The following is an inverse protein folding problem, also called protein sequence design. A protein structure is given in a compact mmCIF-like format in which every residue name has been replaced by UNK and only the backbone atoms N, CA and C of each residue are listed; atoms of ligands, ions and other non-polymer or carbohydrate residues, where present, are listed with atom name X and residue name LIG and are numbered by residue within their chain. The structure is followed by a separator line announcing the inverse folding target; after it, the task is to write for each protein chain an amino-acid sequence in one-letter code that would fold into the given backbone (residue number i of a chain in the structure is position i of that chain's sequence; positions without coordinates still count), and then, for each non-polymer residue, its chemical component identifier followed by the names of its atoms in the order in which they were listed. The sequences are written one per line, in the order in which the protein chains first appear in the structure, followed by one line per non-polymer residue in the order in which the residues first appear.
data_IF_705646121008
#
_entry.id   IF_705646121008
#
_cell.length_a   1.000
_cell.length_b   1.000
_cell.length_c   1.000
_cell.angle_alpha   90.00
_cell.angle_beta   90.00
_cell.angle_gamma   90.00
#
_symmetry.space_group_name_H-M   'P 1'
#
loop_
_entity.id
_entity.type
_entity.pdbx_description
1 polymer ?
#
# COMPACT_ATOMS: atom_id res chain seq x y z
N UNK A 1 70.49 -5.03 -7.48
CA UNK A 1 69.55 -4.27 -7.64
C UNK A 1 68.26 -5.67 -8.72
N UNK A 2 67.33 -6.15 -7.70
CA UNK A 2 66.01 -6.52 -7.98
C UNK A 2 65.39 -5.91 -8.02
N UNK A 3 64.10 -5.80 -9.18
CA UNK A 3 62.75 -5.37 -9.09
C UNK A 3 61.82 -5.81 -8.11
N UNK A 4 60.88 -5.23 -7.61
CA UNK A 4 59.83 -5.39 -6.61
C UNK A 4 58.50 -5.24 -7.61
N UNK A 5 58.37 -6.38 -7.76
CA UNK A 5 56.51 -6.70 -8.44
C UNK A 5 55.63 -6.26 -7.96
N UNK A 6 55.09 -5.35 -7.63
CA UNK A 6 53.86 -5.07 -7.00
C UNK A 6 52.66 -5.67 -7.51
N UNK A 7 52.21 -6.32 -6.78
CA UNK A 7 50.64 -7.55 -7.61
C UNK A 7 49.84 -6.55 -6.60
N UNK A 8 48.71 -5.82 -7.91
CA UNK A 8 47.83 -5.13 -7.36
C UNK A 8 46.49 -6.20 -7.55
N UNK A 9 46.42 -6.41 -6.09
CA UNK A 9 44.78 -7.18 -5.95
C UNK A 9 43.80 -6.61 -6.48
N UNK A 10 43.05 -7.00 -7.51
CA UNK A 10 41.68 -5.83 -8.16
C UNK A 10 40.43 -6.91 -7.07
N UNK A 11 40.29 -6.11 -6.24
CA UNK A 11 39.16 -6.73 -5.54
C UNK A 11 37.49 -6.45 -6.61
N UNK A 12 37.49 -7.85 -7.38
CA UNK A 12 36.29 -7.97 -7.59
C UNK A 12 35.18 -7.81 -7.01
N UNK A 13 34.28 -6.72 -6.35
CA UNK A 13 32.96 -6.74 -5.99
C UNK A 13 31.87 -7.33 -6.68
N UNK A 14 31.34 -8.65 -6.82
CA UNK A 14 30.59 -9.10 -7.42
C UNK A 14 29.68 -8.40 -6.59
N UNK A 15 29.18 -7.78 -7.54
CA UNK A 15 27.47 -7.01 -7.18
C UNK A 15 26.32 -8.23 -7.36
N UNK A 16 25.95 -8.84 -6.27
CA UNK A 16 24.49 -9.67 -6.52
C UNK A 16 23.63 -8.93 -6.90
N UNK A 17 23.50 -8.92 -8.13
CA UNK A 17 22.15 -8.24 -8.77
C UNK A 17 21.25 -9.66 -8.28
N UNK A 18 20.94 -8.88 -7.17
CA UNK A 18 19.35 -9.47 -6.67
C UNK A 18 18.39 -9.53 -7.69
N UNK A 19 18.23 -10.59 -8.44
CA UNK A 19 17.20 -10.69 -9.35
C UNK A 19 15.41 -10.09 -8.77
N UNK A 20 15.65 -8.95 -9.20
CA UNK A 20 14.24 -8.22 -9.35
C UNK A 20 13.16 -9.17 -8.80
N UNK A 21 12.92 -9.23 -7.48
CA UNK A 21 11.45 -9.93 -7.80
C UNK A 21 10.37 -8.95 -8.66
N UNK A 22 9.77 -9.50 -9.49
CA UNK A 22 8.23 -9.12 -10.34
C UNK A 22 7.46 -9.92 -10.26
N UNK A 23 6.46 -9.24 -9.72
CA UNK A 23 4.68 -9.99 -9.91
C UNK A 23 4.21 -9.40 -10.76
N UNK A 24 3.25 -10.07 -11.21
CA UNK A 24 2.97 -9.36 -12.79
C UNK A 24 1.10 -10.36 -12.84
N UNK A 25 0.24 -9.77 -12.98
CA UNK A 25 -0.36 -10.38 -13.47
C UNK A 25 -1.73 -9.88 -14.41
N UNK A 26 -2.19 -10.64 -15.21
CA UNK A 26 -3.14 -9.95 -16.40
C UNK A 26 -4.94 -9.93 -16.38
N UNK A 27 -5.67 -9.08 -16.72
CA UNK A 27 -6.67 -8.65 -16.09
C UNK A 27 -7.31 -8.00 -17.62
N UNK A 28 -8.75 -8.30 -17.64
CA UNK A 28 -9.54 -7.42 -18.53
C UNK A 28 -10.27 -6.20 -18.16
N UNK A 29 -10.18 -5.31 -18.16
CA UNK A 29 -11.66 -4.18 -17.67
C UNK A 29 -11.86 -3.93 -19.08
N UNK A 30 -13.19 -4.05 -19.18
CA UNK A 30 -13.99 -3.33 -20.10
C UNK A 30 -13.92 -3.99 -21.50
N UNK A 31 -13.46 -5.68 -21.63
CA UNK A 31 -12.45 -6.14 -22.44
C UNK A 31 -11.31 -5.82 -23.12
N UNK A 32 -10.46 -4.62 -22.69
CA UNK A 32 -9.49 -4.45 -22.49
C UNK A 32 -8.14 -5.01 -22.18
N UNK A 33 -7.60 -5.40 -22.92
CA UNK A 33 -6.35 -6.65 -22.19
C UNK A 33 -5.22 -5.31 -21.63
N UNK A 34 -5.41 -5.89 -19.81
CA UNK A 34 -4.16 -4.85 -19.14
C UNK A 34 -3.50 -5.96 -18.16
N UNK A 35 -2.59 -4.91 -18.21
CA UNK A 35 -1.61 -5.76 -16.64
C UNK A 35 -1.25 -4.98 -15.74
N UNK A 36 -1.08 -5.37 -14.83
CA UNK A 36 -0.47 -4.70 -13.55
C UNK A 36 1.20 -5.24 -13.18
N UNK A 37 2.10 -4.89 -12.91
CA UNK A 37 3.28 -5.49 -12.59
C UNK A 37 3.82 -4.74 -10.99
N UNK A 38 3.89 -5.55 -10.08
CA UNK A 38 4.47 -5.25 -8.93
C UNK A 38 6.26 -5.26 -8.41
N UNK A 39 6.98 -4.92 -8.91
CA UNK A 39 8.15 -4.99 -9.36
C UNK A 39 9.35 -4.20 -7.79
N UNK A 40 9.90 -4.92 -7.60
CA UNK A 40 11.03 -4.99 -6.08
C UNK A 40 12.16 -4.44 -6.72
N UNK A 41 12.80 -3.31 -6.15
CA UNK A 41 14.26 -2.47 -5.73
C UNK A 41 14.69 -2.14 -4.77
N UNK A 42 15.78 -1.32 -4.52
CA UNK A 42 16.51 -1.44 -3.38
C UNK A 42 15.77 -0.31 -1.97
N UNK A 43 15.16 0.71 -2.69
CA UNK A 43 14.24 1.36 -1.74
C UNK A 43 12.24 0.82 -1.23
N UNK A 44 12.00 -0.37 -2.27
CA UNK A 44 10.78 -0.93 -1.72
C UNK A 44 10.33 -1.29 -3.34
N UNK A 45 9.18 -1.24 -3.63
CA UNK A 45 7.90 -2.07 -4.54
C UNK A 45 7.95 -0.55 -5.98
N UNK A 46 7.46 -1.06 -7.17
CA UNK A 46 6.78 0.12 -7.65
C UNK A 46 5.72 -0.86 -8.38
N UNK A 47 4.56 -0.20 -8.54
CA UNK A 47 3.56 -0.76 -9.44
C UNK A 47 3.45 0.11 -10.34
N UNK A 48 3.12 -0.78 -11.17
CA UNK A 48 2.87 0.06 -12.98
C UNK A 48 1.44 -0.55 -13.32
N UNK A 49 0.68 -0.06 -14.01
CA UNK A 49 -0.81 -0.58 -14.22
C UNK A 49 -0.96 -0.10 -15.58
N UNK A 50 -0.40 -1.15 -17.30
CA UNK A 50 -0.64 -0.82 -18.55
C UNK A 50 -2.09 -1.31 -19.05
N UNK A 51 -2.46 -1.00 -20.09
CA UNK A 51 -3.00 -1.19 -21.19
C UNK A 51 -2.23 -1.95 -22.09
N UNK A 52 -2.53 -3.33 -22.78
CA UNK A 52 -1.67 -3.79 -23.44
C UNK A 52 -1.82 -3.45 -25.06
N UNK A 53 -2.90 -3.29 -25.43
CA UNK A 53 -3.23 -2.62 -26.24
C UNK A 53 -4.50 -1.72 -26.97
N UNK A 54 -4.05 -0.36 -27.28
CA UNK A 54 -2.86 0.02 -27.84
C UNK A 54 -1.75 -0.01 -26.49
N UNK A 55 -0.56 0.18 -26.35
CA UNK A 55 -0.06 -0.09 -25.26
C UNK A 55 0.87 1.58 -24.60
N UNK A 56 -0.41 1.38 -23.56
CA UNK A 56 -0.35 3.07 -22.87
C UNK A 56 -0.35 2.56 -21.61
N UNK A 57 0.79 3.19 -20.64
CA UNK A 57 0.77 3.30 -19.18
C UNK A 57 -0.55 3.87 -18.46
N UNK A 58 -1.02 3.38 -17.66
CA UNK A 58 -2.25 4.05 -17.11
C UNK A 58 -2.13 4.68 -15.29
N UNK A 59 -1.28 3.91 -14.78
CA UNK A 59 -0.85 4.31 -13.29
C UNK A 59 0.87 3.50 -13.28
N UNK A 60 1.72 4.53 -12.60
CA UNK A 60 3.33 4.30 -12.55
C UNK A 60 2.96 4.80 -11.11
N UNK A 61 3.41 4.13 -9.80
CA UNK A 61 4.01 4.38 -8.41
C UNK A 61 5.58 3.81 -8.28
N UNK A 62 6.30 4.53 -8.08
CA UNK A 62 7.41 4.40 -8.00
C UNK A 62 7.60 3.47 -6.53
N UNK A 63 7.40 4.30 -5.37
CA UNK A 63 7.40 3.95 -4.14
C UNK A 63 6.05 3.51 -3.69
N UNK A 64 5.61 2.39 -4.13
CA UNK A 64 4.20 1.91 -3.90
C UNK A 64 4.18 1.09 -2.66
N UNK A 65 5.35 0.46 -2.19
CA UNK A 65 5.82 -0.27 -0.99
C UNK A 65 7.19 -0.10 -0.41
N UNK A 66 6.95 0.02 0.80
CA UNK A 66 8.70 0.08 1.44
C UNK A 66 9.51 -0.99 1.59
N UNK A 67 10.29 -1.06 1.60
CA UNK A 67 10.95 -1.93 1.55
C UNK A 67 10.95 -3.27 2.66
N UNK A 68 10.76 -3.03 3.52
CA UNK A 68 10.28 -3.77 4.83
C UNK A 68 9.37 -4.59 4.68
N UNK A 69 8.51 -4.49 3.57
CA UNK A 69 7.13 -5.53 3.24
C UNK A 69 7.94 -6.98 3.60
N UNK A 70 7.36 -7.50 3.87
CA UNK A 70 7.92 -9.42 3.86
C UNK A 70 6.91 -9.98 3.23
N UNK A 71 5.71 -9.33 2.85
CA UNK A 71 4.49 -9.94 1.58
C UNK A 71 4.04 -8.85 1.32
N UNK A 72 4.24 -8.95 -0.75
CA UNK A 72 3.66 -8.36 -1.18
C UNK A 72 3.17 -9.33 -3.01
N UNK A 73 1.99 -9.33 -3.06
CA UNK A 73 1.61 -10.39 -4.15
C UNK A 73 0.50 -9.19 -4.74
N UNK A 74 0.29 -9.76 -6.14
CA UNK A 74 -0.77 -9.54 -6.93
C UNK A 74 -1.73 -10.34 -7.02
N UNK A 75 -2.70 -10.26 -7.37
CA UNK A 75 -4.02 -11.39 -7.27
C UNK A 75 -4.82 -10.36 -8.81
N UNK A 76 -4.88 -11.34 -9.54
CA UNK A 76 -6.14 -11.19 -10.92
C UNK A 76 -7.30 -11.32 -10.16
N UNK A 77 -8.66 -10.33 -10.21
CA UNK A 77 -10.09 -10.58 -10.28
C UNK A 77 -10.77 -10.04 -11.97
N UNK A 78 -11.74 -10.59 -12.09
CA UNK A 78 -12.62 -10.54 -13.28
C UNK A 78 -12.62 -8.74 -13.33
N UNK A 79 -12.07 -8.16 -14.06
CA UNK A 79 -11.76 -6.92 -14.57
C UNK A 79 -11.16 -5.87 -13.63
N UNK A 80 -9.88 -6.51 -12.97
CA UNK A 80 -9.66 -5.79 -11.89
C UNK A 80 -8.11 -6.45 -11.46
N UNK A 81 -7.57 -6.13 -10.15
CA UNK A 81 -6.42 -6.33 -9.53
C UNK A 81 -6.37 -5.96 -8.39
N UNK A 82 -5.70 -6.92 -7.31
CA UNK A 82 -5.57 -6.43 -5.91
C UNK A 82 -3.78 -6.69 -5.22
N UNK A 83 -3.43 -5.52 -4.91
CA UNK A 83 -2.03 -5.52 -4.01
C UNK A 83 -2.37 -6.11 -2.57
N UNK A 84 -1.73 -7.25 -1.52
CA UNK A 84 -1.68 -7.32 -0.43
C UNK A 84 -0.64 -7.29 -0.07
N UNK A 85 -0.19 -6.69 0.95
CA UNK A 85 1.00 -6.20 1.90
C UNK A 85 0.77 -6.56 2.58
N UNK A 86 1.92 -6.70 3.61
CA UNK A 86 2.06 -7.41 4.85
C UNK A 86 3.96 -7.08 5.45
N UNK A 87 3.99 -5.77 6.57
CA UNK A 87 5.24 -5.96 7.38
C UNK A 87 5.24 -6.48 8.40
N UNK A 88 6.85 -6.77 9.00
CA UNK A 88 7.15 -7.56 9.98
C UNK A 88 6.36 -7.20 10.98
N UNK A 89 5.71 -6.39 11.41
CA UNK A 89 4.90 -5.43 12.63
C UNK A 89 3.43 -5.88 12.25
N UNK A 90 3.22 -7.04 11.96
CA UNK A 90 1.92 -7.01 11.08
C UNK A 90 1.24 -6.05 10.85
N UNK A 91 1.42 -5.20 9.99
CA UNK A 91 1.00 -4.18 9.58
C UNK A 91 0.51 -4.53 8.21
N UNK A 92 -0.72 -5.01 7.73
CA UNK A 92 -1.22 -5.31 6.53
C UNK A 92 -1.97 -4.24 5.85
N UNK A 93 -2.10 -3.88 4.17
CA UNK A 93 -2.53 -3.24 3.16
C UNK A 93 -3.30 -4.07 2.22
N UNK A 94 -4.44 -3.75 2.05
CA UNK A 94 -4.87 -4.16 0.56
C UNK A 94 -5.46 -2.92 -0.11
N UNK A 95 -5.24 -3.11 -1.17
CA UNK A 95 -5.84 -2.32 -2.08
C UNK A 95 -6.29 -3.12 -3.41
N UNK A 96 -7.59 -3.11 -3.71
CA UNK A 96 -7.97 -3.38 -5.08
C UNK A 96 -8.45 -2.15 -6.24
N UNK A 97 -7.99 -2.64 -7.29
CA UNK A 97 -7.87 -1.55 -8.38
C UNK A 97 -8.05 -1.86 -9.53
N UNK A 98 -9.56 -1.29 -10.17
CA UNK A 98 -10.04 -1.65 -11.39
C UNK A 98 -9.69 -0.21 -12.51
N UNK A 99 -9.81 -0.73 -13.68
CA UNK A 99 -9.60 0.34 -15.10
C UNK A 99 -11.00 0.21 -15.60
N UNK A 100 -11.48 1.82 -15.42
CA UNK A 100 -12.54 2.22 -15.93
C UNK A 100 -12.16 3.29 -17.13
N UNK A 101 -13.08 3.47 -18.21
CA UNK A 101 -12.36 4.47 -19.43
C UNK A 101 -10.98 4.25 -19.84
N UNK A 102 -10.08 3.30 -19.28
CA UNK A 102 -8.91 3.59 -19.46
C UNK A 102 -8.07 4.26 -18.22
N UNK A 103 -8.96 4.42 -17.32
CA UNK A 103 -8.50 5.40 -15.97
C UNK A 103 -8.57 4.14 -14.58
N UNK A 104 -7.21 3.86 -13.81
CA UNK A 104 -7.22 3.24 -12.62
C UNK A 104 -8.60 3.83 -11.58
N UNK A 105 -9.15 3.20 -10.64
CA UNK A 105 -10.37 3.36 -10.05
C UNK A 105 -9.74 2.38 -8.67
N UNK A 106 -9.98 3.02 -7.66
CA UNK A 106 -9.71 2.26 -6.75
C UNK A 106 -11.21 1.56 -6.24
N UNK A 107 -11.17 0.29 -5.99
CA UNK A 107 -12.29 -0.37 -5.93
C UNK A 107 -12.78 -0.57 -4.53
N UNK A 108 -11.74 -1.14 -3.91
CA UNK A 108 -11.91 -0.98 -2.13
C UNK A 108 -10.30 -0.69 -1.92
N UNK A 109 -10.33 -0.81 -0.60
CA UNK A 109 -9.11 -0.12 0.05
C UNK A 109 -9.00 -0.73 1.57
N UNK A 110 -8.21 -1.51 2.58
CA UNK A 110 -8.02 -1.89 3.87
C UNK A 110 -6.83 -1.85 4.60
N UNK A 111 -6.91 -1.27 5.43
CA UNK A 111 -5.72 -0.71 6.02
C UNK A 111 -5.72 -1.11 7.45
N UNK A 112 -4.67 -1.81 7.80
CA UNK A 112 -4.29 -2.02 9.46
C UNK A 112 -3.27 -1.74 9.76
N UNK A 113 -2.64 -0.21 9.70
CA UNK A 113 -1.79 0.63 9.73
C UNK A 113 -1.50 1.01 11.58
N UNK A 114 -0.75 0.67 12.19
CA UNK A 114 -0.59 1.40 13.70
C UNK A 114 -0.29 2.50 13.65
N UNK A 115 0.42 3.31 12.34
CA UNK A 115 0.95 4.65 11.88
C UNK A 115 -0.42 5.42 11.65
N UNK A 116 -1.44 4.53 11.38
CA UNK A 116 -2.72 6.03 11.44
C UNK A 116 -3.07 6.44 12.52
N UNK A 117 -2.89 5.85 13.99
CA UNK A 117 -3.13 5.93 15.01
C UNK A 117 -2.60 7.51 15.45
N UNK A 118 -1.39 7.82 14.51
CA UNK A 118 -0.80 9.03 14.99
C UNK A 118 -1.21 10.25 14.65
N UNK A 119 -2.73 10.04 14.52
CA UNK A 119 -3.56 11.32 14.18
C UNK A 119 -5.03 11.54 14.92
N UNK A 120 -5.47 10.77 15.37
CA UNK A 120 -6.28 10.31 16.89
C UNK A 120 -5.28 10.56 17.56
N UNK A 121 -5.75 12.06 18.11
CA UNK A 121 -4.68 12.17 19.69
C UNK A 121 -5.02 10.75 20.50
N UNK A 122 -4.53 10.24 21.27
CA UNK A 122 -4.76 9.09 21.80
C UNK A 122 -5.32 9.89 23.39
N UNK A 123 -6.81 9.66 23.50
CA UNK A 123 -6.97 9.99 24.23
C UNK A 123 -6.71 9.46 25.84
N UNK A 124 -5.35 9.80 26.03
CA UNK A 124 -4.79 9.30 27.20
C UNK A 124 -5.76 9.36 28.16
N UNK A 125 -6.25 8.62 29.08
CA UNK A 125 -6.96 8.92 30.36
C UNK A 125 -5.91 8.47 31.38
N UNK A 126 -5.16 8.95 32.07
CA UNK A 126 -4.49 8.82 32.67
C UNK A 126 -4.56 8.15 34.18
N UNK A 127 -5.67 8.26 34.60
CA UNK A 127 -6.21 7.33 35.51
C UNK A 127 -6.94 6.33 35.52
N UNK A 128 -7.31 6.14 34.27
CA UNK A 128 -7.63 4.32 33.77
C UNK A 128 -6.67 3.76 32.92
N UNK A 129 -4.88 4.22 32.57
CA UNK A 129 -4.56 3.82 31.72
C UNK A 129 -5.21 3.33 30.29
N UNK A 130 -5.89 3.58 29.53
CA UNK A 130 -6.56 3.73 28.62
C UNK A 130 -6.64 4.39 26.98
N UNK A 131 -6.36 3.42 25.83
CA UNK A 131 -5.51 4.30 24.79
C UNK A 131 -6.60 4.36 23.52
N UNK A 132 -6.69 4.71 23.23
CA UNK A 132 -7.80 4.79 22.03
C UNK A 132 -6.61 5.02 20.64
N UNK A 133 -7.14 3.99 19.59
CA UNK A 133 -6.36 3.72 18.58
C UNK A 133 -7.04 3.20 17.62
N UNK A 134 -7.08 3.98 15.99
CA UNK A 134 -7.89 3.57 14.84
C UNK A 134 -6.99 2.29 14.48
N UNK A 135 -7.36 1.16 14.58
CA UNK A 135 -7.01 -0.28 14.65
C UNK A 135 -7.51 -1.03 12.95
N UNK A 136 -8.79 -0.41 12.20
CA UNK A 136 -8.88 -0.51 10.70
C UNK A 136 -9.69 0.32 10.27
N UNK A 137 -9.03 0.51 8.89
CA UNK A 137 -9.98 1.64 7.96
C UNK A 137 -10.11 0.41 7.15
N UNK A 138 -11.60 0.92 6.41
CA UNK A 138 -11.66 0.48 5.31
C UNK A 138 -12.53 0.99 3.97
N UNK A 139 -12.73 1.02 2.87
CA UNK A 139 -13.09 1.92 1.78
C UNK A 139 -13.99 0.83 1.06
N UNK A 140 -14.99 1.00 0.92
CA UNK A 140 -15.37 0.16 -0.67
C UNK A 140 -16.71 1.27 -1.34
N UNK A 141 -16.18 1.24 -2.62
CA UNK A 141 -17.17 2.30 -3.87
C UNK A 141 -18.00 1.65 -3.91
N UNK A 142 -18.69 0.47 -4.01
CA UNK A 142 -19.67 0.13 -4.06
C UNK A 142 -20.76 0.50 -3.50
N UNK A 143 -20.58 0.61 -2.13
CA UNK A 143 -21.48 0.95 -1.03
C UNK A 143 -20.85 2.84 -0.73
N UNK A 144 -20.25 3.02 -1.43
CA UNK A 144 -19.44 4.52 -1.23
C UNK A 144 -19.23 4.58 -0.08
N UNK A 145 -18.58 4.04 0.89
CA UNK A 145 -18.45 4.93 2.35
C UNK A 145 -16.92 3.76 2.87
N UNK A 146 -16.82 4.48 3.62
CA UNK A 146 -15.51 4.63 4.71
C UNK A 146 -15.92 4.23 6.19
N UNK A 147 -15.44 2.58 6.46
CA UNK A 147 -15.91 2.18 7.47
C UNK A 147 -13.98 2.75 8.38
N UNK A 148 -14.28 2.92 9.72
CA UNK A 148 -13.17 3.03 10.45
C UNK A 148 -13.37 2.51 11.89
N UNK A 149 -12.69 1.61 11.64
CA UNK A 149 -12.89 0.78 13.90
C UNK A 149 -11.40 1.38 14.04
N UNK A 150 -11.83 1.69 15.65
CA UNK A 150 -11.26 2.13 17.02
C UNK A 150 -11.53 1.07 17.98
N UNK A 151 -10.06 0.88 18.36
CA UNK A 151 -10.24 -0.13 19.05
C UNK A 151 -9.77 0.67 20.83
N UNK A 152 -9.91 0.65 21.73
CA UNK A 152 -10.00 0.71 23.34
C UNK A 152 -8.66 0.05 23.78
N UNK A 153 -7.74 0.12 24.72
CA UNK A 153 -6.42 0.02 25.06
C UNK A 153 -6.84 -0.25 26.74
N UNK A 154 -6.33 -0.92 27.18
CA UNK A 154 -6.58 -0.85 28.46
C UNK A 154 -5.32 -1.67 28.84
N UNK A 155 -4.17 -0.77 29.66
CA UNK A 155 -3.19 -1.45 30.20
C UNK A 155 -2.09 -2.56 29.14
N UNK A 156 -2.24 -1.58 27.57
CA UNK A 156 -2.25 -2.30 26.65
C UNK A 156 -3.02 -4.06 26.13
N UNK A 157 -3.73 -3.90 26.66
CA UNK A 157 -5.14 -5.07 26.54
C UNK A 157 -6.02 -4.79 25.22
N UNK A 158 -6.11 -5.28 24.16
CA UNK A 158 -7.31 -4.52 23.32
C UNK A 158 -8.95 -5.06 24.46
N UNK A 159 -9.51 -4.37 24.46
CA UNK A 159 -11.08 -4.12 25.08
C UNK A 159 -11.92 -3.91 23.41
N UNK A 160 -12.59 -2.97 23.85
CA UNK A 160 -13.78 -2.51 22.87
C UNK A 160 -13.39 -1.99 21.56
N UNK A 161 -13.94 -2.75 20.59
CA UNK A 161 -13.83 -1.64 19.58
C UNK A 161 -14.77 -1.49 18.97
N UNK A 162 -15.02 -0.12 18.50
CA UNK A 162 -16.16 0.23 17.70
C UNK A 162 -15.45 1.32 16.10
N UNK A 163 -16.73 0.58 15.59
CA UNK A 163 -17.05 1.00 14.41
C UNK A 163 -17.44 1.90 13.62
N UNK A 164 -17.18 2.92 12.78
CA UNK A 164 -18.13 4.20 12.21
C UNK A 164 -17.82 4.38 11.08
N UNK A 165 -18.94 4.31 10.44
CA UNK A 165 -19.61 4.26 8.89
C UNK A 165 -19.53 5.72 8.38
N UNK A 166 -18.74 6.30 7.51
CA UNK A 166 -18.85 7.70 6.94
C UNK A 166 -19.10 7.70 5.43
N UNK A 167 -19.87 8.40 4.66
CA UNK A 167 -19.96 8.43 3.17
C UNK A 167 -18.76 8.84 2.45
N UNK A 168 -18.42 8.04 1.65
CA UNK A 168 -17.37 8.63 0.64
C UNK A 168 -17.70 8.39 -0.70
N UNK A 169 -18.21 8.87 -1.20
CA UNK A 169 -18.49 8.72 -2.45
C UNK A 169 -17.67 8.35 -3.56
N UNK A 170 -16.58 9.34 -3.78
CA UNK A 170 -15.49 8.80 -4.06
C UNK A 170 -13.99 9.25 -3.49
N UNK A 171 -13.12 8.65 -4.01
CA UNK A 171 -11.75 8.17 -3.16
C UNK A 171 -11.16 9.56 -3.39
N UNK A 172 -10.54 10.07 -2.67
CA UNK A 172 -9.62 10.78 -2.83
C UNK A 172 -9.01 11.40 -4.11
N UNK A 173 -8.95 12.17 -4.27
CA UNK A 173 -8.74 12.68 -6.00
C UNK A 173 -6.99 12.66 -5.90
N UNK A 174 -6.19 12.62 -4.98
CA UNK A 174 -4.77 11.88 -4.96
C UNK A 174 -4.25 10.98 -4.37
N UNK A 175 -5.10 9.97 -4.42
CA UNK A 175 -4.29 8.61 -3.78
C UNK A 175 -4.30 8.29 -5.20
N UNK A 176 -4.24 8.57 -6.11
CA UNK A 176 -3.51 7.51 -7.26
C UNK A 176 -2.80 8.82 -8.52
N UNK A 177 -2.46 9.71 -7.94
CA UNK A 177 -1.33 10.40 -8.60
C UNK A 177 -0.69 10.09 -9.39
N UNK A 178 0.03 9.17 -8.92
CA UNK A 178 1.30 8.27 -8.95
C UNK A 178 1.79 8.86 -7.88
N UNK A 179 2.10 9.46 -6.84
CA UNK A 179 3.12 9.66 -6.09
C UNK A 179 2.94 9.24 -4.35
N UNK A 180 2.36 8.71 -4.16
CA UNK A 180 1.84 8.13 -2.78
C UNK A 180 1.91 6.84 -2.67
N UNK A 181 2.68 6.79 -1.54
CA UNK A 181 2.95 5.33 -0.94
C UNK A 181 1.38 4.45 -0.64
N UNK A 182 0.96 2.98 -0.56
CA UNK A 182 -0.15 2.36 -0.33
C UNK A 182 -0.15 3.29 0.97
N UNK A 183 0.77 3.45 1.89
CA UNK A 183 0.55 3.89 3.00
C UNK A 183 0.00 5.48 3.68
N UNK A 184 0.45 6.20 2.64
CA UNK A 184 0.15 7.57 2.31
C UNK A 184 -1.44 7.67 1.53
N UNK A 185 -1.82 6.69 0.73
CA UNK A 185 -3.03 6.62 0.23
C UNK A 185 -4.12 5.93 1.18
N UNK A 186 -4.29 5.07 2.42
CA UNK A 186 -4.58 4.96 3.90
C UNK A 186 -4.85 6.22 4.31
N UNK A 187 -3.40 7.35 4.96
CA UNK A 187 -3.74 8.80 5.58
C UNK A 187 -4.47 9.43 4.65
N UNK A 188 -4.24 9.56 3.55
CA UNK A 188 -5.57 10.40 2.18
C UNK A 188 -6.75 9.85 2.74
N UNK A 189 -7.11 8.89 2.65
CA UNK A 189 -8.82 8.76 2.95
C UNK A 189 -9.14 9.19 4.46
N UNK A 190 -8.10 8.54 5.60
CA UNK A 190 -8.35 9.11 6.60
C UNK A 190 -8.58 10.57 7.18
N UNK A 191 -7.62 11.31 6.32
CA UNK A 191 -8.13 12.74 6.15
C UNK A 191 -9.13 13.16 5.31
N UNK A 192 -9.90 12.56 4.48
CA UNK A 192 -11.12 12.68 4.01
C UNK A 192 -12.15 12.72 4.75
N UNK A 193 -12.24 12.17 6.10
CA UNK A 193 -13.44 12.25 7.22
C UNK A 193 -13.04 13.69 7.61
N UNK A 194 -14.32 14.50 7.41
CA UNK A 194 -14.15 15.96 8.58
C UNK A 194 -14.50 14.95 10.25
N UNK A 195 -13.97 16.42 10.95
CA UNK A 195 -13.80 15.71 12.23
C UNK A 195 -13.85 14.69 13.04
N UNK A 196 -12.60 13.84 12.56
CA UNK A 196 -11.69 13.14 12.89
C UNK A 196 -10.46 13.27 13.50
#
# INVERSE_FOLDING_TARGET
MKPIIALSATLLLAAHSYAALVETVDFQPDNIPAQAVLKRHSQGYSLTVAQKQPRRTLLHIRNFLPANVTVAKLNALYGSFSVRSHTEDNNFADIALRVENGRPRIASLTCHLPALSGKTMPEYDSDHNTLQLISLLEYNRERQTLEITTTHYTDNIPGMSVMEEYPLPEPPAAALDGKHSLSEICGLFLNAVPDL
#
